data_IF_460686224104
#
_entry.id   IF_460686224104
#
_cell.length_a   1.000
_cell.length_b   1.000
_cell.length_c   1.000
_cell.angle_alpha   90.00
_cell.angle_beta   90.00
_cell.angle_gamma   90.00
#
_symmetry.space_group_name_H-M   'P 1'
#
loop_
_entity.id
_entity.type
_entity.pdbx_description
1 polymer ?
#
# COMPACT_ATOMS: atom_id res chain seq x y z
N UNK A 1 8.79 -5.71 26.33
CA UNK A 1 9.30 -4.61 25.67
C UNK A 1 8.82 -3.23 25.97
N UNK A 2 9.64 -2.50 26.47
CA UNK A 2 9.14 -1.18 26.81
C UNK A 2 9.05 -0.57 25.69
N UNK A 3 8.23 0.54 25.04
CA UNK A 3 7.42 1.27 24.12
C UNK A 3 7.03 2.41 24.85
N UNK A 4 7.28 3.39 24.17
CA UNK A 4 6.69 4.79 24.10
C UNK A 4 6.76 5.36 22.95
N UNK A 5 6.20 6.36 22.28
CA UNK A 5 5.89 7.08 20.98
C UNK A 5 6.94 7.67 21.13
N UNK A 6 8.00 7.78 22.16
CA UNK A 6 8.95 8.62 21.97
C UNK A 6 10.50 7.27 21.65
N UNK A 7 10.65 6.36 21.85
CA UNK A 7 11.66 5.20 21.93
C UNK A 7 10.77 3.84 22.26
N UNK A 8 11.74 3.23 21.10
CA UNK A 8 11.24 1.56 21.58
C UNK A 8 12.88 0.54 22.14
N UNK A 9 12.97 -0.71 22.44
CA UNK A 9 14.03 -1.09 22.58
C UNK A 9 14.03 -1.96 21.63
N UNK A 10 15.65 -2.30 20.68
CA UNK A 10 15.91 -3.63 20.53
C UNK A 10 17.09 -4.03 20.27
N UNK A 11 17.63 -5.36 20.60
CA UNK A 11 18.49 -5.42 21.13
C UNK A 11 19.26 -5.11 22.38
N UNK A 12 18.70 -4.33 23.52
CA UNK A 12 19.07 -3.62 24.50
C UNK A 12 19.70 -2.65 24.59
N UNK A 13 19.57 -1.81 22.81
CA UNK A 13 19.54 -0.42 22.80
C UNK A 13 17.79 0.05 22.31
N UNK A 14 18.41 1.44 22.92
CA UNK A 14 17.21 2.32 22.46
C UNK A 14 17.20 3.35 21.86
N UNK A 15 15.86 2.94 20.43
CA UNK A 15 16.16 3.20 19.18
C UNK A 15 15.09 4.48 19.64
N UNK A 16 15.75 5.72 19.14
CA UNK A 16 14.22 6.85 19.38
C UNK A 16 13.51 6.90 18.02
N UNK A 17 12.52 7.10 18.07
CA UNK A 17 11.27 7.54 17.16
C UNK A 17 11.23 8.66 16.33
N UNK A 18 10.75 8.90 15.05
CA UNK A 18 10.83 10.26 14.48
C UNK A 18 9.87 11.06 15.32
N UNK A 19 8.86 10.89 15.96
CA UNK A 19 8.25 11.75 17.02
C UNK A 19 9.31 12.06 18.04
N UNK A 20 10.17 11.43 18.22
CA UNK A 20 11.00 12.07 19.28
C UNK A 20 11.58 13.16 18.77
N UNK A 21 12.13 12.67 17.51
CA UNK A 21 13.01 13.70 16.71
C UNK A 21 12.56 14.83 16.42
N UNK A 22 10.95 14.94 15.99
CA UNK A 22 10.17 15.86 15.55
C UNK A 22 9.69 17.11 16.58
N UNK A 23 9.56 16.58 18.09
CA UNK A 23 9.59 17.18 19.64
C UNK A 23 11.00 18.16 19.63
N UNK A 24 11.68 17.41 19.64
CA UNK A 24 13.30 18.26 19.64
C UNK A 24 13.37 19.47 18.56
N UNK A 25 12.60 19.28 17.47
CA UNK A 25 12.12 20.65 16.90
C UNK A 25 13.51 20.51 15.47
N UNK A 26 14.52 20.02 15.75
CA UNK A 26 15.47 20.12 14.98
C UNK A 26 16.51 18.97 14.74
N UNK A 27 16.99 18.48 13.29
CA UNK A 27 17.91 17.52 13.21
C UNK A 27 19.06 17.53 13.60
N UNK A 28 19.83 16.92 14.69
CA UNK A 28 20.79 16.31 15.53
C UNK A 28 22.33 16.19 14.56
N UNK A 29 22.25 15.87 13.58
CA UNK A 29 23.39 16.01 12.76
C UNK A 29 24.56 14.43 12.96
N UNK A 30 23.36 13.43 13.80
CA UNK A 30 23.66 11.99 13.85
C UNK A 30 23.03 11.27 12.79
N UNK A 31 23.56 10.50 12.75
CA UNK A 31 22.89 9.37 11.83
C UNK A 31 22.02 8.25 12.76
N UNK A 32 20.67 9.10 12.92
CA UNK A 32 19.42 8.56 13.26
C UNK A 32 18.79 8.00 12.63
N UNK A 33 18.43 6.63 12.87
CA UNK A 33 17.61 5.68 11.97
C UNK A 33 16.07 6.04 11.62
N UNK A 34 15.67 6.75 12.16
CA UNK A 34 14.44 7.52 12.38
C UNK A 34 14.63 9.17 12.41
N UNK A 35 15.65 9.82 11.35
CA UNK A 35 15.56 11.09 10.85
C UNK A 35 13.97 11.78 10.10
N UNK A 36 13.39 12.56 10.87
CA UNK A 36 12.25 12.85 10.30
C UNK A 36 12.44 14.29 8.89
N UNK A 37 13.66 14.69 8.97
CA UNK A 37 14.58 16.50 8.47
C UNK A 37 14.49 15.50 6.95
N UNK A 38 14.58 16.81 6.27
CA UNK A 38 14.46 16.51 4.49
C UNK A 38 16.31 16.73 4.71
N UNK A 39 16.94 15.77 3.56
CA UNK A 39 18.67 16.12 4.14
C UNK A 39 18.97 15.86 5.54
N UNK A 40 18.39 14.44 5.81
CA UNK A 40 19.10 13.75 6.98
C UNK A 40 20.45 14.15 7.78
N UNK A 41 20.53 13.97 8.51
CA UNK A 41 21.64 14.22 9.16
C UNK A 41 22.65 15.74 9.11
N UNK A 42 21.64 16.24 8.87
CA UNK A 42 22.23 17.95 8.68
C UNK A 42 21.72 18.47 9.33
N UNK A 43 22.93 18.56 10.38
CA UNK A 43 22.92 19.66 12.31
C UNK A 43 22.20 20.62 11.53
N UNK A 44 21.23 21.35 12.81
CA UNK A 44 20.40 21.92 12.88
C UNK A 44 19.33 22.35 11.97
N UNK A 45 19.47 21.20 10.88
CA UNK A 45 17.86 21.25 9.95
C UNK A 45 16.34 21.01 10.53
N UNK A 46 15.22 22.32 10.62
CA UNK A 46 14.74 22.04 10.85
C UNK A 46 13.16 21.55 9.79
N UNK A 47 12.99 21.77 8.43
CA UNK A 47 12.30 21.72 7.04
C UNK A 47 11.96 19.34 7.70
N UNK A 48 10.78 19.40 7.62
CA UNK A 48 10.24 18.01 8.09
C UNK A 48 10.32 17.34 6.83
N UNK A 49 10.50 16.01 6.44
CA UNK A 49 10.59 15.43 5.38
C UNK A 49 8.77 15.04 5.07
N UNK A 50 7.89 15.35 4.55
CA UNK A 50 6.47 14.98 4.17
C UNK A 50 6.85 13.43 4.11
N UNK A 51 6.02 12.89 4.75
CA UNK A 51 5.34 11.84 5.15
C UNK A 51 4.84 11.26 4.25
N UNK A 52 4.96 9.87 3.46
CA UNK A 52 4.73 8.88 2.13
C UNK A 52 3.36 8.65 2.94
N UNK A 53 2.60 8.70 2.10
CA UNK A 53 1.11 7.82 2.43
C UNK A 53 0.50 6.67 1.45
N UNK A 54 0.25 5.85 2.50
CA UNK A 54 0.21 4.21 1.75
C UNK A 54 -1.15 3.93 2.06
N UNK A 55 -2.19 3.66 1.14
CA UNK A 55 -3.61 2.68 1.03
C UNK A 55 -3.35 1.24 0.98
N UNK A 56 -3.81 0.76 2.04
CA UNK A 56 -3.90 -0.71 1.70
C UNK A 56 -5.72 -1.29 1.54
N UNK A 57 -5.83 -2.06 0.50
CA UNK A 57 -7.10 -2.20 0.05
C UNK A 57 -6.95 -3.97 0.83
N UNK A 58 -8.22 -4.16 1.40
CA UNK A 58 -8.64 -5.65 2.00
C UNK A 58 -9.39 -5.51 2.64
N UNK A 59 -10.45 -6.66 2.21
CA UNK A 59 -12.03 -6.34 3.13
C UNK A 59 -11.78 -6.99 4.72
N UNK A 60 -11.07 -7.98 4.62
CA UNK A 60 -10.36 -8.10 6.41
C UNK A 60 -9.41 -8.55 6.79
N UNK A 61 -7.86 -8.48 5.93
CA UNK A 61 -6.80 -7.94 7.11
C UNK A 61 -6.27 -6.83 7.21
N UNK A 62 -5.31 -6.59 7.92
CA UNK A 62 -4.89 -5.15 8.50
C UNK A 62 -3.10 -5.14 8.45
N UNK A 63 -2.42 -4.25 7.52
CA UNK A 63 -0.95 -4.53 7.90
C UNK A 63 -0.40 -4.20 8.86
N UNK A 64 0.57 -5.40 9.17
CA UNK A 64 0.78 -5.57 10.90
C UNK A 64 2.11 -4.96 10.75
N UNK A 65 2.65 -4.37 9.63
CA UNK A 65 3.96 -3.22 9.85
C UNK A 65 4.16 -1.98 9.54
N UNK A 66 4.79 -0.93 9.94
CA UNK A 66 4.85 0.40 9.22
C UNK A 66 5.81 0.44 8.47
N UNK A 67 5.95 0.94 7.50
CA UNK A 67 7.25 1.35 6.95
C UNK A 67 7.47 2.84 6.48
N UNK A 68 9.33 2.59 7.02
CA UNK A 68 9.54 3.97 7.22
C UNK A 68 9.77 4.75 6.24
N UNK A 69 9.65 6.15 6.30
CA UNK A 69 8.81 7.48 6.07
C UNK A 69 7.83 7.70 4.88
N UNK A 70 6.74 6.43 5.61
CA UNK A 70 5.08 6.57 5.41
C UNK A 70 4.79 6.72 6.02
N UNK A 71 3.41 7.40 6.56
CA UNK A 71 2.26 7.51 7.34
C UNK A 71 1.94 6.00 8.01
N UNK A 72 1.09 5.30 8.52
CA UNK A 72 0.55 4.53 9.22
C UNK A 72 -0.46 3.96 7.75
N UNK A 73 -0.87 3.01 7.62
CA UNK A 73 -1.51 2.67 6.39
C UNK A 73 -2.78 3.22 7.19
N UNK A 74 -3.84 3.54 5.61
CA UNK A 74 -4.92 3.53 5.74
C UNK A 74 -4.85 2.65 5.15
N UNK A 75 -6.53 1.66 5.90
CA UNK A 75 -7.20 0.74 5.24
C UNK A 75 -8.54 0.76 4.54
N UNK A 76 -8.43 0.40 3.66
CA UNK A 76 -10.12 0.32 2.71
C UNK A 76 -10.76 -0.66 2.59
N UNK A 77 -11.84 -0.89 2.42
CA UNK A 77 -11.99 -2.04 2.73
C UNK A 77 -12.87 -2.73 1.87
N UNK A 78 -13.39 -2.12 0.86
CA UNK A 78 -14.53 -2.10 -0.39
C UNK A 78 -14.17 -1.13 -1.49
N UNK A 79 -14.63 -1.12 -2.59
CA UNK A 79 -14.52 -0.12 -3.73
C UNK A 79 -14.92 0.93 -3.32
N UNK A 80 -16.25 1.34 -2.85
CA UNK A 80 -16.48 2.73 -2.62
C UNK A 80 -15.38 3.22 -1.40
N UNK A 81 -15.15 2.79 -0.76
CA UNK A 81 -13.90 3.42 0.53
C UNK A 81 -13.08 3.58 -0.28
N UNK A 82 -12.49 2.45 -1.01
CA UNK A 82 -11.14 3.59 -2.07
C UNK A 82 -11.37 4.33 -2.95
N UNK A 83 -12.48 4.55 -3.64
CA UNK A 83 -12.61 5.78 -4.50
C UNK A 83 -13.14 6.69 -3.48
N UNK A 84 -13.49 6.85 -2.25
CA UNK A 84 -13.88 7.77 -1.45
C UNK A 84 -12.56 8.34 -1.28
N UNK A 85 -11.51 7.72 -0.44
CA UNK A 85 -10.57 7.87 -0.37
C UNK A 85 -9.33 8.92 -1.06
N UNK A 86 -8.99 7.96 -2.54
CA UNK A 86 -8.37 8.67 -3.63
C UNK A 86 -9.21 9.83 -3.77
N UNK A 87 -10.35 10.22 -3.72
CA UNK A 87 -11.32 11.07 -4.48
C UNK A 87 -10.86 12.43 -3.65
N UNK A 88 -11.26 12.23 -2.15
CA UNK A 88 -11.12 13.09 -1.52
C UNK A 88 -9.30 13.33 -0.96
N UNK A 89 -8.30 12.54 -0.80
CA UNK A 89 -7.00 12.79 -0.88
C UNK A 89 -5.88 13.24 -2.24
N UNK A 90 -6.34 12.09 -2.69
CA UNK A 90 -5.84 12.29 -4.27
C UNK A 90 -4.81 11.08 -3.84
N UNK A 91 -4.30 10.42 -5.20
CA UNK A 91 -3.27 9.20 -4.79
C UNK A 91 -2.25 9.63 -3.68
N UNK A 92 -2.10 8.00 -3.09
CA UNK A 92 -1.46 8.00 -2.35
C UNK A 92 0.09 7.41 -2.95
N UNK A 93 1.23 7.95 -1.96
CA UNK A 93 2.78 7.38 -2.39
C UNK A 93 3.07 5.41 -2.66
N UNK A 94 1.76 4.95 -2.20
CA UNK A 94 2.12 3.10 -2.31
C UNK A 94 0.32 2.84 -2.17
N UNK A 95 0.06 2.45 -3.08
CA UNK A 95 -0.92 1.28 -2.97
C UNK A 95 -0.59 -0.50 -2.61
N UNK A 96 -1.74 -0.68 -2.07
CA UNK A 96 -0.87 -2.38 -2.15
C UNK A 96 -2.83 -3.19 -2.30
N UNK A 97 -3.01 -3.88 -3.01
CA UNK A 97 -4.19 -4.40 -3.39
C UNK A 97 -4.45 -6.33 -2.58
N UNK A 98 -5.34 -6.13 -2.51
CA UNK A 98 -5.34 -7.46 -2.36
C UNK A 98 -7.06 -7.78 -3.95
N UNK A 99 -7.04 -8.68 -4.48
CA UNK A 99 -7.92 -9.00 -5.18
C UNK A 99 -9.55 -9.57 -4.60
N UNK A 100 -9.69 -10.04 -3.97
CA UNK A 100 -10.44 -10.79 -3.34
C UNK A 100 -12.04 -9.52 -2.25
N UNK A 101 -12.39 -9.19 -2.27
CA UNK A 101 -12.62 -7.92 -1.33
C UNK A 101 -14.50 -8.47 -0.85
N UNK A 102 -14.62 -9.83 -0.69
CA UNK A 102 -15.42 -10.10 -0.42
C UNK A 102 -15.90 -11.85 -0.16
N UNK A 103 -16.49 -12.52 0.80
CA UNK A 103 -16.58 -13.63 1.28
C UNK A 103 -16.58 -14.40 -0.07
N UNK A 104 -18.12 -14.27 -0.81
CA UNK A 104 -17.97 -14.58 -2.17
C UNK A 104 -17.18 -15.16 -3.36
N UNK A 105 -16.58 -14.20 -3.54
CA UNK A 105 -15.08 -14.26 -4.22
C UNK A 105 -14.19 -15.09 -3.97
N UNK A 106 -14.23 -15.34 -2.54
CA UNK A 106 -13.19 -16.61 -2.13
C UNK A 106 -14.24 -17.45 -2.42
N UNK A 107 -15.00 -17.97 -1.70
CA UNK A 107 -15.87 -19.28 -2.03
C UNK A 107 -15.71 -20.01 -3.59
N UNK A 108 -16.09 -18.86 -4.32
CA UNK A 108 -16.13 -19.54 -5.64
C UNK A 108 -15.05 -19.44 -5.71
N UNK A 109 -13.87 -18.78 -5.72
CA UNK A 109 -12.26 -19.23 -6.09
C UNK A 109 -12.01 -21.12 -5.69
N UNK A 110 -12.45 -21.27 -4.28
CA UNK A 110 -12.35 -22.66 -3.80
C UNK A 110 -12.84 -23.49 -4.35
N UNK A 111 -14.29 -23.29 -4.59
CA UNK A 111 -15.24 -24.26 -5.36
C UNK A 111 -14.96 -24.23 -6.56
N UNK A 112 -14.10 -23.64 -7.27
CA UNK A 112 -13.78 -23.91 -9.27
C UNK A 112 -12.45 -24.64 -9.13
N UNK A 113 -11.92 -24.68 -7.77
CA UNK A 113 -10.65 -25.33 -7.30
C UNK A 113 -10.63 -26.84 -7.28
N UNK A 114 -11.91 -27.28 -6.63
CA UNK A 114 -12.26 -28.16 -6.46
C UNK A 114 -13.05 -28.92 -7.49
N UNK A 115 -13.48 -28.40 -8.81
CA UNK A 115 -13.94 -28.99 -10.00
C UNK A 115 -12.96 -29.21 -11.20
N UNK A 116 -12.63 -30.44 -11.19
CA UNK A 116 -11.80 -30.76 -12.18
C UNK A 116 -11.49 -30.48 -13.49
N UNK A 117 -11.72 -29.08 -13.73
CA UNK A 117 -11.44 -28.17 -15.00
C UNK A 117 -11.21 -26.46 -14.64
N UNK A 118 -10.87 -25.63 -14.15
CA UNK A 118 -10.34 -24.70 -14.19
C UNK A 118 -11.38 -23.76 -14.72
N UNK A 119 -12.11 -23.09 -14.24
CA UNK A 119 -12.84 -22.34 -15.05
C UNK A 119 -12.65 -20.48 -14.61
N UNK A 120 -12.21 -19.68 -14.87
CA UNK A 120 -11.83 -18.50 -14.38
C UNK A 120 -12.99 -18.23 -13.77
N UNK A 121 -13.50 -17.49 -12.58
CA UNK A 121 -14.66 -17.19 -11.90
C UNK A 121 -15.17 -15.70 -13.28
N UNK A 122 -16.38 -15.58 -13.84
CA UNK A 122 -16.70 -14.45 -14.34
C UNK A 122 -16.94 -13.65 -13.11
N UNK A 123 -16.48 -12.71 -12.52
CA UNK A 123 -16.44 -11.78 -11.30
C UNK A 123 -17.90 -10.66 -11.66
N UNK A 124 -18.18 -10.62 -12.44
CA UNK A 124 -19.43 -9.79 -12.99
C UNK A 124 -20.58 -9.89 -12.69
N UNK A 125 -20.58 -11.18 -12.26
CA UNK A 125 -21.68 -11.73 -11.15
C UNK A 125 -21.97 -11.32 -9.87
N UNK A 126 -21.43 -10.74 -9.29
CA UNK A 126 -21.12 -10.26 -7.83
C UNK A 126 -21.59 -9.05 -7.75
N UNK A 127 -22.05 -8.58 -6.09
CA UNK A 127 -22.43 -7.35 -5.95
C UNK A 127 -21.58 -6.21 -5.82
N UNK A 128 -20.72 -7.14 -4.91
CA UNK A 128 -19.35 -6.43 -4.40
C UNK A 128 -17.75 -6.65 -5.93
N UNK A 129 -17.65 -5.44 -5.78
CA UNK A 129 -16.29 -5.33 -6.97
C UNK A 129 -15.24 -5.91 -5.99
N UNK A 130 -14.37 -6.45 -7.23
CA UNK A 130 -12.60 -6.70 -7.41
C UNK A 130 -12.00 -5.97 -6.71
N UNK A 131 -10.35 -6.34 -6.41
CA UNK A 131 -9.37 -5.10 -6.70
C UNK A 131 -9.04 -4.87 -7.82
N UNK A 132 -9.70 -5.75 -8.76
CA UNK A 132 -9.14 -5.47 -10.21
C UNK A 132 -9.89 -4.29 -11.00
N UNK A 133 -11.32 -4.01 -10.13
CA UNK A 133 -12.05 -2.88 -10.69
C UNK A 133 -11.70 -2.19 -9.76
N UNK A 134 -11.31 -2.11 -8.25
CA UNK A 134 -10.39 -0.57 -8.05
C UNK A 134 -9.30 -0.44 -9.38
N UNK A 135 -8.22 -1.39 -9.47
CA UNK A 135 -7.28 -0.85 -10.02
C UNK A 135 -7.56 0.26 -11.90
N UNK A 136 -8.95 -0.76 -12.56
CA UNK A 136 -9.45 0.03 -13.74
C UNK A 136 -9.90 1.36 -13.36
N UNK A 137 -11.13 1.67 -11.99
CA UNK A 137 -11.10 2.92 -11.63
C UNK A 137 -9.85 4.06 -11.39
N UNK A 138 -8.93 2.91 -10.97
CA UNK A 138 -7.50 4.11 -10.77
C UNK A 138 -6.88 4.47 -12.03
N UNK A 139 -6.88 3.43 -13.08
CA UNK A 139 -6.68 4.35 -14.08
C UNK A 139 -7.24 5.11 -14.99
N UNK A 140 -8.61 5.16 -14.89
CA UNK A 140 -9.13 6.16 -15.45
C UNK A 140 -9.35 7.40 -14.31
N UNK A 141 -9.06 7.55 -13.38
CA UNK A 141 -8.66 8.96 -12.77
C UNK A 141 -7.64 9.58 -12.77
N UNK A 142 -6.47 8.45 -12.71
CA UNK A 142 -5.51 8.91 -13.57
C UNK A 142 -5.11 9.67 -14.15
N UNK A 143 -5.75 8.67 -15.43
CA UNK A 143 -5.76 9.70 -17.04
C UNK A 143 -6.49 10.50 -16.65
N UNK A 144 -7.87 11.08 -16.34
CA UNK A 144 -8.63 12.16 -15.92
C UNK A 144 -8.12 13.58 -15.44
N UNK A 145 -7.29 12.81 -14.48
CA UNK A 145 -6.83 13.97 -13.77
C UNK A 145 -5.17 14.35 -13.77
N UNK A 146 -4.77 13.68 -14.59
CA UNK A 146 -3.33 13.76 -15.32
C UNK A 146 -2.28 13.62 -14.02
N UNK A 147 -2.55 12.43 -13.17
CA UNK A 147 -1.78 12.70 -11.97
C UNK A 147 -1.03 11.11 -12.23
N UNK A 148 -0.05 11.07 -11.18
CA UNK A 148 0.93 9.94 -11.56
C UNK A 148 0.54 8.95 -10.54
N UNK A 149 0.75 7.68 -10.65
CA UNK A 149 0.61 6.61 -9.95
C UNK A 149 1.92 6.35 -9.74
N UNK A 150 2.73 6.53 -8.67
CA UNK A 150 4.22 6.24 -8.18
C UNK A 150 4.19 4.34 -7.69
N UNK A 151 3.55 3.61 -6.41
CA UNK A 151 4.43 2.85 -6.30
C UNK A 151 3.01 1.87 -6.03
N UNK A 152 3.17 0.44 -6.25
CA UNK A 152 1.95 -0.44 -6.09
C UNK A 152 2.20 -1.55 -5.79
N UNK A 153 2.05 -2.48 -4.71
CA UNK A 153 2.20 -4.06 -4.92
C UNK A 153 0.82 -4.89 -4.79
N UNK A 154 0.74 -6.11 -4.61
CA UNK A 154 -0.47 -6.86 -4.82
C UNK A 154 -0.14 -7.81 -3.07
N UNK A 155 -1.02 -7.54 -2.75
CA UNK A 155 -0.55 -9.06 -1.18
C UNK A 155 -1.71 -10.15 -1.31
N UNK A 156 -2.64 -10.28 -2.36
CA UNK A 156 -3.66 -11.31 -2.93
C UNK A 156 -3.13 -12.74 -2.64
N UNK A 157 -3.85 -13.23 -1.88
CA UNK A 157 -4.23 -14.95 -2.14
C UNK A 157 -4.27 -15.45 -3.35
N UNK A 158 -5.06 -14.61 -4.27
CA UNK A 158 -5.65 -15.06 -5.40
C UNK A 158 -4.37 -15.26 -6.77
N UNK A 159 -3.72 -16.26 -6.70
CA UNK A 159 -2.51 -16.06 -7.72
C UNK A 159 -3.18 -15.38 -9.30
N UNK A 160 -4.03 -15.87 -9.38
CA UNK A 160 -4.57 -15.12 -10.99
C UNK A 160 -5.46 -13.51 -10.87
N UNK A 161 -5.76 -13.36 -9.52
CA UNK A 161 -6.31 -12.15 -9.75
C UNK A 161 -5.34 -11.21 -9.52
N UNK A 162 -4.00 -11.50 -8.42
CA UNK A 162 -2.81 -10.88 -8.48
C UNK A 162 -2.45 -10.62 -9.79
N UNK A 163 -2.05 -11.24 -10.80
CA UNK A 163 -2.22 -11.73 -11.58
C UNK A 163 -2.35 -10.63 -12.72
N UNK A 164 -3.56 -10.81 -12.57
CA UNK A 164 -4.59 -9.42 -13.79
C UNK A 164 -4.01 -7.99 -13.26
N UNK A 165 -4.30 -7.69 -12.00
CA UNK A 165 -3.91 -6.54 -11.35
C UNK A 165 -2.81 -6.11 -11.86
N UNK A 166 -1.68 -6.75 -11.82
CA UNK A 166 -0.03 -6.43 -12.11
C UNK A 166 -0.43 -6.48 -13.48
N UNK A 167 -0.81 -7.04 -14.44
CA UNK A 167 -0.41 -7.39 -15.99
C UNK A 167 -1.37 -5.81 -16.07
N UNK A 168 -2.62 -5.52 -15.25
CA UNK A 168 -3.14 -4.15 -15.70
C UNK A 168 -2.56 -3.14 -15.59
N UNK A 169 -1.60 -2.92 -14.26
CA UNK A 169 -0.95 -1.74 -14.23
C UNK A 169 -0.04 -1.52 -14.63
N UNK A 170 1.01 -2.51 -15.35
CA UNK A 170 2.43 -2.73 -16.13
C UNK A 170 1.44 -2.15 -17.66
N UNK A 171 0.60 -2.45 -17.97
CA UNK A 171 -0.26 -2.26 -19.11
C UNK A 171 -0.51 -0.58 -19.36
N UNK A 172 -1.05 0.16 -17.62
CA UNK A 172 -1.62 1.65 -17.54
C UNK A 172 0.27 2.11 -17.70
N UNK A 173 0.99 1.61 -16.87
CA UNK A 173 2.18 2.27 -16.78
C UNK A 173 2.98 2.45 -18.67
N UNK A 174 2.51 1.20 -19.18
CA UNK A 174 3.31 1.55 -20.43
C UNK A 174 2.78 2.48 -21.42
N UNK A 175 1.01 2.27 -21.24
CA UNK A 175 0.38 3.43 -21.99
C UNK A 175 0.59 5.05 -21.39
N UNK A 176 0.82 5.49 -20.41
CA UNK A 176 1.43 6.57 -19.81
C UNK A 176 2.64 7.07 -19.93
N UNK A 177 3.26 6.31 -20.50
CA UNK A 177 4.72 6.69 -20.82
C UNK A 177 5.64 6.32 -19.61
N UNK A 178 5.79 6.60 -18.42
CA UNK A 178 6.10 6.29 -17.26
C UNK A 178 7.60 5.47 -17.05
N UNK A 179 8.55 5.72 -17.19
CA UNK A 179 9.72 5.10 -16.96
C UNK A 179 10.14 4.56 -15.72
N UNK A 180 9.53 4.74 -14.22
CA UNK A 180 9.55 4.42 -13.02
C UNK A 180 9.04 3.19 -13.25
N UNK A 181 9.39 2.13 -12.39
CA UNK A 181 9.06 0.88 -12.38
C UNK A 181 7.68 0.82 -11.15
N UNK A 182 6.50 0.94 -11.13
CA UNK A 182 5.59 1.22 -9.96
C UNK A 182 5.17 0.26 -9.32
N UNK A 183 5.35 -1.26 -9.84
CA UNK A 183 4.97 -2.23 -9.40
C UNK A 183 6.21 -2.74 -8.57
N UNK A 184 5.99 -3.35 -7.21
CA UNK A 184 7.18 -3.78 -6.27
C UNK A 184 7.09 -5.13 -6.48
N UNK A 185 6.35 -5.79 -6.83
CA UNK A 185 6.35 -7.42 -6.45
C UNK A 185 5.11 -7.40 -5.42
N UNK A 186 5.21 -8.74 -4.94
CA UNK A 186 4.50 -9.11 -3.68
C UNK A 186 4.92 -8.25 -2.44
N UNK A 187 3.96 -8.25 -1.71
CA UNK A 187 4.01 -7.41 -0.28
C UNK A 187 5.29 -7.27 0.31
N UNK A 188 6.10 -7.06 0.63
CA UNK A 188 7.75 -7.42 1.24
C UNK A 188 7.27 -7.49 2.48
N UNK A 189 6.04 -7.45 3.30
CA UNK A 189 5.77 -7.57 4.54
C UNK A 189 4.94 -8.53 5.14
N UNK A 190 4.59 -9.52 4.04
CA UNK A 190 3.27 -10.65 4.21
C UNK A 190 4.48 -11.55 4.52
N UNK A 191 4.57 -12.02 6.22
CA UNK A 191 5.44 -13.00 6.50
C UNK A 191 4.68 -14.08 6.42
N UNK A 192 4.67 -15.38 5.37
CA UNK A 192 4.33 -16.24 5.77
C UNK A 192 3.89 -16.77 6.96
N UNK A 193 2.90 -17.43 7.22
CA UNK A 193 2.22 -18.46 8.44
C UNK A 193 1.83 -19.51 8.03
#
# INVERSE_FOLDING_TARGET
MKTSSDYYEEDGKIVLTADFHIKRGSCCGKVCRHCPYTKPHTKGNKTLEKMKRALYLDDVRTPTTTINGYEPWYVVRNYEEFVGWITENGIPDLISFDHDLAEEHVEDYFSQLALNGFQYPTYEKYVEKTGLDCARWLAEYVQNNNAVLKSVCVHSHNPVGATNIQSFINGLKKHMGWEQDCYLGRHPFTTEK
#
